data_IF_081393567946
#
_entry.id   IF_081393567946
#
_cell.length_a   1.000
_cell.length_b   1.000
_cell.length_c   1.000
_cell.angle_alpha   90.00
_cell.angle_beta   90.00
_cell.angle_gamma   90.00
#
_symmetry.space_group_name_H-M   'P 1'
#
loop_
_entity.id
_entity.type
_entity.pdbx_description
1 polymer ?
#
# COMPACT_ATOMS: atom_id res chain seq x y z
N UNK A 1 41.83 12.90 39.26
CA UNK A 1 40.90 13.15 38.48
C UNK A 1 40.64 12.68 36.74
N UNK A 2 40.15 11.52 36.69
CA UNK A 2 39.85 11.05 35.04
C UNK A 2 38.54 10.57 35.22
N UNK A 3 37.72 11.41 34.18
CA UNK A 3 36.50 10.70 34.25
C UNK A 3 36.38 9.61 33.61
N UNK A 4 35.16 8.97 34.37
CA UNK A 4 35.03 7.70 33.44
C UNK A 4 33.22 8.25 32.60
N UNK A 5 33.08 7.95 30.87
CA UNK A 5 32.18 7.84 29.76
C UNK A 5 31.41 7.07 30.42
N UNK A 6 30.32 7.41 30.69
CA UNK A 6 28.77 6.92 30.89
C UNK A 6 28.53 6.49 29.68
N UNK A 7 28.45 5.36 28.76
CA UNK A 7 27.73 5.21 27.51
C UNK A 7 26.07 4.71 27.96
N UNK A 8 25.25 5.70 28.12
CA UNK A 8 23.47 5.39 28.05
C UNK A 8 23.00 4.61 26.91
N UNK A 9 23.08 3.04 26.90
CA UNK A 9 22.26 2.71 25.71
C UNK A 9 20.59 3.19 26.06
N UNK A 10 20.20 4.36 24.69
CA UNK A 10 18.77 4.84 24.89
C UNK A 10 18.23 3.42 23.89
N UNK A 11 17.67 2.33 24.87
CA UNK A 11 16.19 1.70 24.34
C UNK A 11 15.11 2.84 24.31
N UNK A 12 14.40 3.05 23.39
CA UNK A 12 13.16 3.75 23.33
C UNK A 12 12.20 2.96 24.06
N UNK A 13 11.21 3.75 24.92
CA UNK A 13 10.41 3.09 26.00
C UNK A 13 9.45 2.34 25.25
N UNK A 14 9.61 1.18 26.28
CA UNK A 14 7.85 0.34 26.07
C UNK A 14 7.70 0.48 27.76
N UNK A 15 5.99 0.71 27.24
CA UNK A 15 5.58 1.52 28.48
C UNK A 15 4.98 -0.19 29.37
N UNK A 16 5.81 -0.37 30.40
CA UNK A 16 4.87 -1.65 31.35
C UNK A 16 6.03 -2.38 31.40
N UNK A 17 6.99 -2.22 32.39
CA UNK A 17 6.96 -3.13 33.31
C UNK A 17 7.89 -2.45 34.73
N UNK A 18 6.98 -1.83 35.49
CA UNK A 18 7.60 -1.44 36.77
C UNK A 18 7.96 -3.03 37.98
N UNK A 19 9.63 -2.99 38.19
CA UNK A 19 9.93 -2.99 39.58
C UNK A 19 11.34 -3.00 39.77
N UNK A 20 11.79 -1.66 40.37
CA UNK A 20 13.60 -1.90 40.71
C UNK A 20 13.39 -2.84 42.35
N UNK A 21 14.26 -3.97 42.84
CA UNK A 21 14.84 -4.00 43.73
C UNK A 21 16.40 -4.27 44.08
N UNK A 22 16.75 -3.17 44.53
CA UNK A 22 18.31 -3.33 45.25
C UNK A 22 18.79 -4.64 45.73
N UNK A 23 20.17 -4.86 45.61
CA UNK A 23 20.47 -5.73 45.43
C UNK A 23 22.05 -5.31 46.64
N UNK A 24 22.25 -5.18 47.78
CA UNK A 24 22.88 -5.03 48.52
C UNK A 24 24.18 -6.01 48.37
N UNK A 25 25.29 -5.12 47.62
CA UNK A 25 26.76 -6.31 47.38
C UNK A 25 27.80 -6.22 48.82
N UNK A 26 27.61 -6.49 49.96
CA UNK A 26 28.66 -6.86 50.59
C UNK A 26 29.71 -7.82 49.82
N UNK A 27 31.03 -6.93 49.99
CA UNK A 27 32.32 -7.54 49.97
C UNK A 27 32.82 -8.97 49.39
N UNK A 28 33.11 -8.90 48.47
CA UNK A 28 34.09 -10.15 48.53
C UNK A 28 35.43 -9.56 47.60
N UNK A 29 37.16 -9.65 47.97
CA UNK A 29 37.83 -9.31 47.63
C UNK A 29 38.69 -10.35 46.55
N UNK A 30 39.37 -10.42 45.93
CA UNK A 30 40.46 -10.95 45.35
C UNK A 30 40.34 -10.44 43.23
N UNK A 31 41.11 -9.64 43.41
CA UNK A 31 41.36 -9.16 41.90
C UNK A 31 42.28 -10.39 41.33
N UNK A 32 42.08 -11.09 40.65
CA UNK A 32 42.96 -11.94 39.45
C UNK A 32 42.71 -11.23 38.47
N UNK A 33 43.35 -10.24 37.88
CA UNK A 33 44.08 -10.17 36.69
C UNK A 33 44.60 -11.91 35.38
N UNK A 34 43.81 -11.42 34.19
CA UNK A 34 44.16 -12.50 33.30
C UNK A 34 44.13 -13.81 33.16
N UNK A 35 42.82 -14.06 33.17
CA UNK A 35 43.03 -15.57 31.38
C UNK A 35 41.85 -15.74 31.54
N UNK A 36 41.08 -15.56 30.32
CA UNK A 36 39.90 -16.36 29.97
C UNK A 36 39.24 -15.90 28.53
N UNK A 37 40.16 -15.37 27.50
CA UNK A 37 39.12 -15.60 26.01
C UNK A 37 38.08 -16.41 26.37
N UNK A 38 36.67 -16.17 26.36
CA UNK A 38 35.99 -16.88 26.64
C UNK A 38 35.62 -17.32 25.35
N UNK A 39 36.10 -18.35 24.33
CA UNK A 39 35.28 -19.11 23.51
C UNK A 39 33.93 -18.49 23.68
N UNK A 40 33.11 -18.07 22.75
CA UNK A 40 31.66 -17.40 22.33
C UNK A 40 31.57 -19.01 22.47
N UNK A 41 30.13 -19.50 23.08
CA UNK A 41 29.26 -20.73 22.82
C UNK A 41 29.19 -20.98 21.74
N UNK A 42 29.25 -21.98 20.78
CA UNK A 42 28.17 -21.97 19.88
C UNK A 42 27.30 -21.62 19.50
N UNK A 43 26.41 -21.28 20.28
CA UNK A 43 25.10 -20.81 20.64
C UNK A 43 24.73 -19.38 20.40
N UNK A 44 26.04 -18.50 21.04
CA UNK A 44 26.26 -17.43 20.82
C UNK A 44 26.91 -17.08 19.70
N UNK A 45 27.45 -17.83 18.86
CA UNK A 45 27.44 -17.26 17.37
C UNK A 45 26.49 -17.59 16.30
N UNK A 46 25.62 -18.15 16.95
CA UNK A 46 24.23 -18.68 16.70
C UNK A 46 23.43 -17.04 16.85
N UNK A 47 23.61 -17.20 17.81
CA UNK A 47 22.61 -15.89 18.13
C UNK A 47 23.16 -14.75 17.08
N UNK A 48 24.13 -14.12 17.28
CA UNK A 48 24.63 -13.25 17.12
C UNK A 48 24.92 -13.38 15.34
N UNK A 49 25.00 -14.40 14.48
CA UNK A 49 24.50 -14.16 12.73
C UNK A 49 22.99 -14.38 12.32
N UNK A 50 22.28 -14.53 13.54
CA UNK A 50 21.12 -14.56 13.37
C UNK A 50 20.64 -12.83 13.65
N UNK A 51 21.32 -12.00 14.04
CA UNK A 51 20.80 -10.97 15.04
C UNK A 51 21.69 -9.93 13.23
N UNK A 52 22.87 -10.32 12.87
CA UNK A 52 23.68 -9.86 12.05
C UNK A 52 22.84 -9.55 10.57
N UNK A 53 22.28 -10.81 10.06
CA UNK A 53 21.26 -11.53 9.52
C UNK A 53 20.11 -10.48 8.95
N UNK A 54 19.36 -10.74 10.28
CA UNK A 54 18.36 -9.91 10.14
C UNK A 54 18.10 -8.30 10.54
N UNK A 55 19.36 -7.62 11.03
CA UNK A 55 19.87 -6.41 10.85
C UNK A 55 20.27 -6.32 9.10
N UNK A 56 20.70 -7.13 8.68
CA UNK A 56 20.65 -6.99 7.03
C UNK A 56 20.05 -6.79 6.68
N UNK A 57 18.72 -7.44 6.67
CA UNK A 57 17.17 -7.77 5.82
C UNK A 57 16.16 -6.67 6.16
N UNK A 58 16.22 -6.02 7.49
CA UNK A 58 15.95 -4.85 7.73
C UNK A 58 16.49 -3.84 7.28
N UNK A 59 17.84 -3.78 7.03
CA UNK A 59 18.57 -2.23 5.98
C UNK A 59 18.00 -2.78 4.73
N UNK A 60 18.62 -3.41 3.85
CA UNK A 60 17.79 -4.03 2.70
C UNK A 60 16.79 -3.17 2.23
N UNK A 61 15.48 -3.71 2.94
CA UNK A 61 14.60 -3.27 2.93
C UNK A 61 14.12 -2.14 3.33
N UNK A 62 14.49 -1.54 4.10
CA UNK A 62 14.23 0.09 4.51
C UNK A 62 14.97 0.79 3.00
N UNK A 63 16.19 0.38 2.54
CA UNK A 63 16.73 0.90 1.09
C UNK A 63 15.68 0.86 0.10
N UNK A 64 15.10 -0.79 0.04
CA UNK A 64 14.25 -1.42 -1.11
C UNK A 64 13.15 -0.49 -1.28
N UNK A 65 12.60 -0.38 -0.10
CA UNK A 65 11.21 0.64 -0.15
C UNK A 65 11.71 2.20 0.14
N UNK A 66 12.72 2.80 0.01
CA UNK A 66 12.54 3.75 0.11
C UNK A 66 12.22 4.42 1.20
N UNK A 67 12.30 3.89 2.40
CA UNK A 67 11.54 4.30 3.69
C UNK A 67 12.33 5.59 4.08
N UNK A 68 11.98 6.70 4.43
CA UNK A 68 12.59 8.12 4.80
C UNK A 68 13.22 8.76 3.54
N UNK A 69 13.27 8.63 1.87
CA UNK A 69 12.93 9.27 0.98
C UNK A 69 12.10 10.49 0.58
N UNK A 70 12.55 11.53 1.22
CA UNK A 70 11.25 12.55 1.01
C UNK A 70 11.51 12.91 -0.63
N UNK A 71 10.51 12.98 -1.25
CA UNK A 71 9.70 13.45 -2.76
C UNK A 71 9.43 14.92 -2.74
N UNK A 72 10.39 15.67 -3.41
CA UNK A 72 9.87 16.73 -3.44
C UNK A 72 9.71 16.70 -4.32
N UNK A 73 8.39 17.36 -5.35
CA UNK A 73 7.92 17.88 -6.05
C UNK A 73 8.68 19.10 -7.18
N UNK A 74 9.09 18.33 -8.27
CA UNK A 74 9.73 19.46 -8.67
C UNK A 74 9.12 20.94 -9.42
N UNK A 75 7.77 21.15 -9.14
CA UNK A 75 7.12 22.22 -9.68
C UNK A 75 5.95 22.48 -8.62
N UNK A 76 6.08 22.44 -7.63
CA UNK A 76 4.80 21.99 -6.85
C UNK A 76 3.64 23.14 -6.91
N UNK A 77 3.96 24.16 -7.48
CA UNK A 77 3.11 25.35 -8.12
C UNK A 77 2.31 24.88 -9.33
N UNK A 78 2.91 23.80 -10.03
CA UNK A 78 2.65 23.64 -11.22
C UNK A 78 1.46 22.38 -11.16
N UNK A 79 1.45 21.54 -10.00
CA UNK A 79 0.55 20.31 -9.94
C UNK A 79 -0.29 20.87 -8.62
N UNK A 80 -1.54 21.56 -9.50
CA UNK A 80 -2.42 21.62 -8.35
C UNK A 80 -3.57 19.78 -8.03
N UNK A 81 -3.19 19.17 -6.74
CA UNK A 81 -3.62 18.20 -6.88
C UNK A 81 -5.86 18.48 -7.15
N UNK A 82 -6.58 18.21 -8.11
CA UNK A 82 -7.85 18.26 -7.86
C UNK A 82 -8.38 17.01 -6.92
N UNK A 83 -8.61 18.22 -6.09
CA UNK A 83 -9.88 17.88 -5.22
C UNK A 83 -11.57 16.79 -5.74
N UNK A 84 -11.14 15.54 -5.80
CA UNK A 84 -11.77 14.58 -6.26
C UNK A 84 -12.94 14.23 -5.15
N UNK A 85 -13.95 13.81 -5.40
CA UNK A 85 -15.17 13.82 -4.36
C UNK A 85 -14.98 12.12 -3.80
N UNK A 86 -14.09 11.63 -3.93
CA UNK A 86 -13.64 10.59 -3.20
C UNK A 86 -12.04 10.07 -3.60
N UNK A 87 -11.21 10.29 -2.74
CA UNK A 87 -9.74 9.32 -3.14
C UNK A 87 -9.91 8.39 -4.77
N UNK A 88 -9.12 8.71 -5.63
CA UNK A 88 -9.30 8.06 -6.82
C UNK A 88 -7.21 7.75 -6.61
N UNK A 89 -7.40 6.38 -6.44
CA UNK A 89 -5.65 5.88 -6.57
C UNK A 89 -5.06 5.81 -7.71
N UNK A 90 -5.89 5.71 -9.12
CA UNK A 90 -5.49 5.33 -10.21
C UNK A 90 -6.19 6.12 -11.53
N UNK A 91 -5.57 6.53 -12.21
CA UNK A 91 -5.83 7.03 -13.62
C UNK A 91 -5.49 6.72 -15.34
N UNK A 92 -6.30 6.19 -15.79
CA UNK A 92 -6.30 5.81 -17.25
C UNK A 92 -6.48 6.72 -18.83
N UNK A 93 -5.89 7.12 -19.38
CA UNK A 93 -5.98 8.21 -20.54
C UNK A 93 -7.38 7.29 -21.42
N UNK A 94 -7.98 8.71 -21.67
CA UNK A 94 -9.22 8.43 -22.28
C UNK A 94 -8.94 9.06 -23.87
N UNK A 95 -9.15 10.31 -24.11
CA UNK A 95 -9.06 10.89 -25.40
C UNK A 95 -8.30 12.12 -24.88
N UNK A 96 -7.53 12.65 -26.11
CA UNK A 96 -7.03 14.37 -26.14
C UNK A 96 -7.34 14.99 -25.08
N UNK A 97 -6.47 15.37 -23.82
CA UNK A 97 -7.45 15.86 -22.90
C UNK A 97 -8.17 15.57 -21.52
N UNK A 98 -8.47 14.00 -22.20
CA UNK A 98 -9.27 13.56 -20.98
C UNK A 98 -9.14 12.55 -20.46
N UNK A 99 -9.20 11.75 -18.98
CA UNK A 99 -8.49 10.77 -18.64
C UNK A 99 -10.04 9.98 -17.80
N UNK A 100 -10.24 9.08 -17.64
CA UNK A 100 -10.90 8.75 -16.45
C UNK A 100 -10.19 8.58 -15.02
N UNK A 101 -10.84 8.67 -14.21
CA UNK A 101 -9.89 8.39 -12.40
C UNK A 101 -10.99 7.33 -11.83
N UNK A 102 -10.66 6.42 -11.19
CA UNK A 102 -11.67 5.42 -10.75
C UNK A 102 -10.96 5.43 -8.99
N UNK A 103 -12.55 6.18 -8.47
CA UNK A 103 -12.91 6.46 -7.46
C UNK A 103 -12.95 5.45 -6.33
N UNK A 104 -12.21 5.54 -4.70
CA UNK A 104 -13.26 4.74 -4.15
C UNK A 104 -12.21 4.82 -2.33
N UNK A 105 -12.73 4.80 -1.75
CA UNK A 105 -11.96 4.60 -0.23
C UNK A 105 -11.65 3.35 0.19
N UNK A 106 -10.38 3.31 -0.37
CA UNK A 106 -9.23 1.81 -0.38
C UNK A 106 -8.61 2.07 1.23
N UNK A 107 -8.04 3.29 1.32
CA UNK A 107 -7.84 2.71 3.05
C UNK A 107 -8.16 2.47 4.07
N UNK A 108 -9.78 3.06 3.74
CA UNK A 108 -10.73 2.13 5.02
C UNK A 108 -10.48 0.68 4.78
N UNK A 109 -11.20 0.70 3.41
CA UNK A 109 -11.47 -1.06 2.73
C UNK A 109 -10.01 -1.63 3.08
N UNK A 110 -8.83 -1.60 3.06
CA UNK A 110 -7.78 -2.37 3.51
C UNK A 110 -7.60 -2.35 5.15
N UNK A 111 -8.09 -1.42 5.53
CA UNK A 111 -8.37 -1.71 7.25
C UNK A 111 -9.09 -2.21 7.36
N UNK A 112 -10.31 -1.79 7.16
CA UNK A 112 -11.75 -1.64 8.32
C UNK A 112 -12.67 -2.53 7.25
N UNK A 113 -12.35 -3.37 5.94
CA UNK A 113 -12.82 -3.83 4.92
C UNK A 113 -13.95 -2.91 4.18
N UNK A 114 -14.38 -3.28 3.42
CA UNK A 114 -14.88 -2.78 2.25
C UNK A 114 -16.77 -2.25 2.53
N UNK A 115 -16.94 -2.81 3.05
CA UNK A 115 -18.56 -3.02 4.15
C UNK A 115 -18.56 -0.86 5.14
N UNK A 116 -17.23 -0.39 5.26
CA UNK A 116 -17.18 0.86 6.23
C UNK A 116 -16.89 1.65 4.96
N UNK A 117 -16.20 1.36 4.02
CA UNK A 117 -15.72 2.37 3.31
C UNK A 117 -16.76 3.36 2.32
N UNK A 118 -16.00 4.32 1.85
CA UNK A 118 -17.21 5.47 1.18
C UNK A 118 -17.03 4.81 -0.12
N UNK A 119 -18.45 4.67 -0.63
CA UNK A 119 -18.55 3.75 -2.12
C UNK A 119 -17.90 5.07 -2.93
N UNK A 120 -17.15 4.65 -4.19
CA UNK A 120 -16.29 5.37 -5.31
C UNK A 120 -17.42 5.72 -5.98
N UNK A 121 -16.58 6.57 -7.15
CA UNK A 121 -17.39 6.61 -8.65
C UNK A 121 -15.81 6.66 -9.90
N UNK A 122 -16.84 6.31 -10.71
CA UNK A 122 -15.82 6.95 -11.99
C UNK A 122 -15.86 8.29 -12.43
N UNK A 123 -15.12 9.09 -12.61
CA UNK A 123 -14.48 10.32 -12.75
C UNK A 123 -14.29 10.68 -14.41
N UNK A 124 -15.09 11.21 -15.09
CA UNK A 124 -14.34 11.77 -16.23
C UNK A 124 -13.65 13.49 -15.50
N UNK A 125 -12.28 13.39 -16.18
CA UNK A 125 -11.34 14.56 -15.78
C UNK A 125 -11.34 15.20 -17.67
N UNK A 126 -11.52 16.70 -17.69
CA UNK A 126 -10.83 17.68 -18.22
C UNK A 126 -10.29 18.57 -17.88
N UNK A 127 -8.99 18.75 -18.40
CA UNK A 127 -8.36 19.89 -17.64
C UNK A 127 -8.85 20.07 -16.24
N UNK A 128 -9.55 20.95 -15.65
CA UNK A 128 -9.85 21.04 -14.29
C UNK A 128 -11.48 20.46 -13.91
N UNK A 129 -12.04 20.40 -14.84
CA UNK A 129 -13.42 19.87 -14.82
C UNK A 129 -13.43 18.55 -14.17
N UNK A 130 -14.14 17.78 -13.16
CA UNK A 130 -14.63 16.76 -12.60
C UNK A 130 -15.46 16.25 -12.76
N UNK A 131 -16.31 15.40 -13.85
CA UNK A 131 -17.48 15.34 -13.68
C UNK A 131 -17.68 13.51 -13.43
N UNK A 132 -18.35 13.41 -12.50
CA UNK A 132 -18.98 11.52 -11.87
C UNK A 132 -19.71 11.16 -13.17
N UNK A 133 -19.47 10.09 -14.01
CA UNK A 133 -20.02 9.32 -15.10
C UNK A 133 -21.02 8.73 -14.17
N UNK A 134 -22.16 8.84 -15.20
CA UNK A 134 -23.26 7.93 -15.27
C UNK A 134 -23.16 6.46 -15.48
N UNK A 135 -23.82 5.45 -14.11
CA UNK A 135 -23.14 4.32 -14.83
C UNK A 135 -24.56 3.57 -14.84
N UNK A 136 -24.77 2.98 -16.24
CA UNK A 136 -26.21 1.99 -16.65
C UNK A 136 -26.03 0.64 -15.75
N UNK A 137 -27.21 0.05 -15.35
CA UNK A 137 -26.81 -1.22 -14.82
C UNK A 137 -27.15 -0.86 -13.36
N UNK A 138 -26.55 -2.17 -12.61
CA UNK A 138 -26.22 -2.17 -11.17
C UNK A 138 -25.07 -2.65 -10.73
N UNK A 139 -23.92 -2.25 -11.12
CA UNK A 139 -22.78 -2.92 -10.75
C UNK A 139 -22.93 -2.65 -9.15
N UNK A 140 -21.85 -3.73 -8.38
CA UNK A 140 -21.38 -3.85 -6.90
C UNK A 140 -20.90 -2.50 -6.39
N UNK A 141 -20.88 -1.95 -5.18
CA UNK A 141 -20.25 -0.94 -4.17
C UNK A 141 -19.00 -0.86 -5.15
N UNK A 142 -18.63 0.17 -5.97
CA UNK A 142 -17.28 0.50 -6.27
C UNK A 142 -16.08 0.92 -4.94
N UNK A 143 -15.38 0.04 -5.20
CA UNK A 143 -14.18 0.09 -4.24
C UNK A 143 -12.42 0.09 -4.93
N UNK A 144 -12.66 1.44 -5.90
CA UNK A 144 -11.90 1.00 -7.10
C UNK A 144 -10.33 0.76 -6.62
N UNK A 145 -9.52 -0.02 -7.27
CA UNK A 145 -7.92 0.08 -7.58
C UNK A 145 -7.61 0.57 -8.72
N UNK A 146 -6.44 0.04 -9.38
CA UNK A 146 -6.28 -0.05 -10.72
C UNK A 146 -7.55 0.45 -11.79
N UNK A 147 -7.10 0.90 -12.83
CA UNK A 147 -8.53 1.13 -13.98
C UNK A 147 -7.62 1.02 -14.81
N UNK A 148 -8.56 0.45 -16.47
CA UNK A 148 -8.10 0.95 -17.83
C UNK A 148 -8.82 1.20 -18.06
N UNK A 149 -8.58 1.99 -19.45
CA UNK A 149 -9.31 2.44 -20.99
C UNK A 149 -8.59 1.67 -22.05
N UNK A 150 -9.46 0.53 -22.77
CA UNK A 150 -8.92 0.15 -23.80
C UNK A 150 -9.41 1.10 -25.06
N UNK A 151 -8.68 1.86 -25.68
CA UNK A 151 -9.29 2.21 -27.25
C UNK A 151 -9.43 1.26 -28.24
N UNK A 152 -9.17 0.00 -27.90
CA UNK A 152 -9.28 -0.85 -28.44
C UNK A 152 -11.10 -1.76 -28.89
N UNK A 153 -11.80 -2.04 -27.58
CA UNK A 153 -13.05 -2.57 -27.45
C UNK A 153 -14.07 -1.68 -26.41
N UNK A 154 -13.26 -0.19 -26.64
CA UNK A 154 -13.93 0.93 -25.94
C UNK A 154 -14.64 0.60 -24.13
N UNK A 155 -14.17 -0.58 -23.75
CA UNK A 155 -14.60 -0.50 -22.69
C UNK A 155 -13.31 -0.04 -21.63
N UNK A 156 -13.95 0.43 -20.34
CA UNK A 156 -13.33 0.52 -19.22
C UNK A 156 -13.71 -0.85 -17.86
N UNK A 157 -11.61 -0.90 -17.89
CA UNK A 157 -11.78 -2.21 -16.49
C UNK A 157 -11.48 -1.61 -15.30
N UNK A 158 -12.28 -2.35 -14.43
CA UNK A 158 -11.38 -1.61 -13.05
C UNK A 158 -11.79 -2.78 -12.25
N UNK A 159 -9.88 -3.12 -11.65
CA UNK A 159 -10.33 -3.78 -9.78
C UNK A 159 -11.09 -2.87 -9.09
N UNK A 160 -11.76 -4.22 -8.13
CA UNK A 160 -12.98 -3.65 -7.32
C UNK A 160 -13.06 -4.64 -6.13
N UNK A 161 -12.38 -3.88 -4.89
CA UNK A 161 -12.46 -4.65 -3.97
C UNK A 161 -14.10 -4.37 -2.74
N UNK A 162 -15.07 -4.77 -3.64
CA UNK A 162 -15.96 -4.97 -2.99
C UNK A 162 -16.22 -6.23 -2.32
N UNK A 163 -16.30 -6.59 -0.85
CA UNK A 163 -16.38 -7.77 0.14
C UNK A 163 -17.12 -8.20 -0.10
N UNK A 164 -18.41 -7.80 -0.22
CA UNK A 164 -20.14 -8.10 -0.54
C UNK A 164 -20.11 -9.01 -1.55
N UNK A 165 -19.23 -8.69 -2.96
CA UNK A 165 -19.52 -9.91 -3.78
C UNK A 165 -17.83 -10.33 -4.13
N UNK A 166 -16.87 -10.05 -3.57
CA UNK A 166 -15.70 -10.30 -3.30
C UNK A 166 -14.83 -9.96 -4.95
N UNK A 167 -13.40 -10.15 -4.70
CA UNK A 167 -12.75 -9.76 -5.48
C UNK A 167 -12.75 -9.76 -7.25
N UNK A 168 -12.86 -8.58 -7.81
CA UNK A 168 -13.32 -9.22 -8.92
C UNK A 168 -12.72 -7.82 -9.78
N UNK A 169 -12.94 -7.78 -11.60
CA UNK A 169 -12.92 -6.63 -12.15
C UNK A 169 -13.95 -6.48 -13.08
N UNK A 170 -14.77 -5.08 -12.39
CA UNK A 170 -15.64 -5.07 -13.00
C UNK A 170 -15.42 -4.24 -14.76
N UNK A 171 -16.43 -4.68 -15.29
CA UNK A 171 -15.93 -4.13 -17.01
C UNK A 171 -17.38 -3.44 -17.27
N UNK A 172 -16.99 -2.27 -17.78
CA UNK A 172 -18.12 -0.77 -18.26
C UNK A 172 -17.80 -0.75 -19.84
N UNK A 173 -18.61 -1.05 -20.40
CA UNK A 173 -18.75 -0.50 -21.84
C UNK A 173 -18.73 1.27 -21.74
N UNK A 174 -17.81 1.53 -22.47
CA UNK A 174 -17.70 3.33 -22.98
C UNK A 174 -18.97 4.11 -23.74
N UNK A 175 -19.59 4.69 -23.72
CA UNK A 175 -20.89 5.34 -24.36
C UNK A 175 -20.25 6.53 -24.50
N UNK A 176 -20.53 7.21 -25.80
CA UNK A 176 -20.15 8.76 -26.39
C UNK A 176 -21.46 9.29 -26.63
N UNK A 177 -23.08 8.52 -27.15
CA UNK A 177 -23.73 9.25 -28.17
C UNK A 177 -24.56 10.90 -27.43
N UNK A 178 -24.78 10.29 -26.07
CA UNK A 178 -25.64 11.32 -25.42
C UNK A 178 -24.58 11.93 -24.33
N UNK A 179 -23.12 12.31 -24.38
CA UNK A 179 -22.36 12.26 -23.89
C UNK A 179 -21.58 11.09 -23.30
N UNK A 180 -20.48 11.15 -22.61
CA UNK A 180 -19.84 10.15 -21.66
C UNK A 180 -20.42 9.36 -20.20
N UNK A 181 -20.71 8.41 -21.42
CA UNK A 181 -21.90 7.14 -19.80
C UNK A 181 -20.96 6.10 -19.72
N UNK A 182 -21.21 5.47 -19.02
CA UNK A 182 -20.19 3.84 -18.93
C UNK A 182 -21.84 3.02 -18.63
N UNK A 183 -22.04 1.52 -18.83
CA UNK A 183 -22.89 0.91 -18.91
C UNK A 183 -22.23 -0.58 -18.46
N UNK A 184 -22.47 -1.11 -17.48
CA UNK A 184 -21.85 -2.32 -16.63
C UNK A 184 -22.63 -3.18 -17.14
N UNK A 185 -21.25 -4.03 -17.54
CA UNK A 185 -21.19 -4.90 -19.10
C UNK A 185 -21.21 -6.28 -18.04
N UNK A 186 -20.28 -6.61 -17.04
CA UNK A 186 -20.42 -7.66 -15.67
C UNK A 186 -19.13 -7.41 -14.71
N UNK A 187 -18.92 -8.42 -14.20
CA UNK A 187 -18.04 -8.83 -13.42
C UNK A 187 -17.09 -9.92 -13.63
N UNK A 188 -15.85 -10.00 -13.48
CA UNK A 188 -14.86 -10.83 -13.85
C UNK A 188 -14.56 -11.40 -12.66
N UNK A 189 -14.82 -12.43 -12.14
CA UNK A 189 -14.49 -13.07 -11.29
C UNK A 189 -13.09 -14.59 -11.45
N UNK A 190 -12.32 -15.09 -10.41
CA UNK A 190 -11.69 -15.67 -10.35
C UNK A 190 -11.34 -16.72 -8.86
N UNK A 191 -11.49 -17.55 -8.44
CA UNK A 191 -10.60 -18.16 -6.98
C UNK A 191 -9.15 -17.95 -7.04
N UNK A 192 -8.27 -17.62 -8.41
CA UNK A 192 -7.14 -17.08 -7.90
C UNK A 192 -6.76 -15.34 -7.53
N UNK A 193 -7.94 -14.45 -7.27
CA UNK A 193 -8.29 -13.92 -7.06
C UNK A 193 -8.53 -12.96 -5.47
N UNK A 194 -7.60 -13.54 -4.56
CA UNK A 194 -7.30 -13.46 -3.43
C UNK A 194 -7.92 -11.90 -3.13
N UNK A 195 -8.55 -11.68 -1.99
CA UNK A 195 -8.85 -10.51 -1.02
C UNK A 195 -7.62 -9.78 -0.81
N UNK A 196 -8.02 -8.84 -1.74
CA UNK A 196 -7.37 -7.24 -1.46
C UNK A 196 -5.90 -7.76 -2.38
N UNK A 197 -5.77 -8.86 -3.20
CA UNK A 197 -4.72 -8.70 -3.62
C UNK A 197 -4.61 -8.29 -5.10
N UNK A 198 -5.78 -7.81 -5.76
CA UNK A 198 -5.75 -7.26 -7.24
C UNK A 198 -4.88 -5.62 -6.85
N UNK A 199 -4.07 -5.13 -7.68
CA UNK A 199 -3.78 -4.07 -7.72
C UNK A 199 -4.18 -3.84 -9.40
N UNK A 200 -3.27 -4.04 -10.54
CA UNK A 200 -3.59 -3.41 -11.91
C UNK A 200 -4.65 -3.72 -12.80
N UNK A 201 -5.23 -3.79 -13.58
CA UNK A 201 -6.16 -4.52 -14.94
C UNK A 201 -5.53 -3.98 -15.89
N UNK A 202 -5.38 -4.70 -17.17
CA UNK A 202 -5.03 -4.17 -18.20
C UNK A 202 -5.85 -5.71 -19.43
N UNK A 203 -6.39 -4.77 -20.79
CA UNK A 203 -6.76 -5.60 -22.22
C UNK A 203 -5.79 -6.16 -22.48
N UNK A 204 -5.64 -7.92 -23.02
CA UNK A 204 -4.72 -8.68 -23.19
C UNK A 204 -5.23 -9.00 -24.78
N UNK A 205 -3.82 -9.69 -24.86
CA UNK A 205 -3.80 -9.52 -26.76
C UNK A 205 -5.40 -10.04 -27.48
N UNK A 206 -6.01 -11.31 -26.50
CA UNK A 206 -6.92 -12.21 -26.69
C UNK A 206 -8.65 -11.36 -26.87
N UNK A 207 -9.48 -11.91 -27.85
CA UNK A 207 -10.63 -10.85 -27.40
C UNK A 207 -11.20 -10.98 -25.64
N UNK A 208 -10.87 -11.76 -25.28
CA UNK A 208 -11.77 -12.14 -24.27
C UNK A 208 -10.53 -12.40 -22.64
N UNK A 209 -9.80 -11.38 -23.06
CA UNK A 209 -8.16 -11.81 -22.02
C UNK A 209 -8.01 -10.49 -21.39
N UNK A 210 -7.78 -10.71 -19.97
CA UNK A 210 -7.39 -9.32 -19.47
C UNK A 210 -5.98 -9.84 -18.50
N UNK A 211 -5.11 -9.31 -18.36
CA UNK A 211 -4.06 -9.12 -17.64
C UNK A 211 -4.13 -8.27 -15.62
N UNK A 212 -4.43 -9.32 -14.92
CA UNK A 212 -4.30 -8.60 -13.57
C UNK A 212 -2.95 -8.56 -12.88
N UNK A 213 -2.47 -8.08 -11.72
CA UNK A 213 -1.35 -8.24 -10.98
C UNK A 213 -2.13 -8.10 -9.46
#
# INVERSE_FOLDING_TARGET
MRAYTCWRLFLPHFPGFAVARDIHLENLESVHWLSNSRSMSVCGWAVLAVAVALGYLVQANLGTLAYGKELGFAAAEACALHQLPTPCEDLTAFRPGALFAGGGDLWSTFALGSEQAVAGAIYLVEGTKVTPLPILGEPPKLVLHGIYFSARSRRLYGVNHDEATGESIEVFDVLEEDGVSLKHAGSIRSPLFANFALNDVVEGAGKDEVYVT
#
